data_IF_205016813084
#
_entry.id   IF_205016813084
#
_cell.length_a   1.000
_cell.length_b   1.000
_cell.length_c   1.000
_cell.angle_alpha   90.00
_cell.angle_beta   90.00
_cell.angle_gamma   90.00
#
_symmetry.space_group_name_H-M   'P 1'
#
loop_
_entity.id
_entity.type
_entity.pdbx_description
1 polymer ?
#
# COMPACT_ATOMS: atom_id res chain seq x y z
N UNK A 1 15.44 -9.30 -3.42
CA UNK A 1 14.37 -8.46 -2.58
C UNK A 1 14.62 -8.59 -1.74
N UNK A 2 14.76 -7.84 -0.60
CA UNK A 2 14.40 -7.88 1.05
C UNK A 2 12.83 -7.97 0.87
N UNK A 3 12.15 -8.36 1.82
CA UNK A 3 10.93 -7.97 1.93
C UNK A 3 10.63 -7.84 3.73
N UNK A 4 9.24 -7.16 3.94
CA UNK A 4 8.71 -6.83 5.79
C UNK A 4 7.00 -6.70 5.21
N UNK A 5 6.65 -7.00 6.21
CA UNK A 5 4.95 -6.67 6.45
C UNK A 5 4.73 -6.01 6.78
N UNK A 6 3.92 -4.79 6.43
CA UNK A 6 3.56 -3.65 7.40
C UNK A 6 1.49 -3.88 7.24
N UNK A 7 1.12 -3.41 8.46
CA UNK A 7 -0.18 -3.27 9.00
C UNK A 7 -0.90 -2.55 7.93
N UNK A 8 -2.23 -2.94 7.53
CA UNK A 8 -3.25 -2.37 6.79
C UNK A 8 -4.32 -2.13 8.03
N UNK A 9 -5.24 -1.05 7.93
CA UNK A 9 -6.14 -0.67 8.71
C UNK A 9 -7.25 -0.99 8.23
N UNK A 10 -8.49 -2.16 8.21
CA UNK A 10 -9.70 -2.24 7.72
C UNK A 10 -10.82 -1.47 8.35
N UNK A 11 -11.53 -1.39 7.43
CA UNK A 11 -11.90 -2.09 6.29
C UNK A 11 -10.90 -1.58 5.15
N UNK A 12 -10.26 -2.25 4.17
CA UNK A 12 -9.31 -1.99 3.38
C UNK A 12 -10.14 -2.46 1.86
N UNK A 13 -9.58 -2.27 0.65
CA UNK A 13 -9.57 -3.00 -0.82
C UNK A 13 -8.35 -2.20 -1.77
N UNK A 14 -7.81 -3.32 -1.94
CA UNK A 14 -6.68 -3.50 -2.26
C UNK A 14 -6.89 -3.29 -4.09
N UNK A 15 -7.57 -3.50 -4.28
CA UNK A 15 -8.30 -3.22 -6.36
C UNK A 15 -8.69 -1.96 -6.37
N UNK A 16 -8.92 -1.42 -5.11
CA UNK A 16 -9.61 -0.08 -5.64
C UNK A 16 -8.19 0.56 -5.29
N UNK A 17 -7.04 0.39 -4.43
CA UNK A 17 -5.87 1.52 -4.55
C UNK A 17 -5.33 0.71 -6.06
N UNK A 18 -5.39 -0.14 -6.32
CA UNK A 18 -4.80 -0.83 -7.73
C UNK A 18 -5.56 0.26 -8.87
N UNK A 19 -6.95 -0.11 -8.65
CA UNK A 19 -7.47 0.90 -10.02
C UNK A 19 -6.84 2.92 -9.92
N UNK A 20 -6.92 2.91 -8.73
CA UNK A 20 -6.42 4.63 -8.80
C UNK A 20 -4.78 4.48 -9.18
N UNK A 21 -4.24 3.87 -8.72
CA UNK A 21 -2.64 3.81 -8.64
C UNK A 21 -2.48 3.56 -10.91
N UNK A 22 -2.98 2.53 -10.82
CA UNK A 22 -3.19 2.47 -12.69
C UNK A 22 -3.22 3.21 -13.84
N UNK A 23 -4.29 4.45 -12.99
CA UNK A 23 -4.56 5.65 -13.76
C UNK A 23 -3.43 7.24 -13.15
N UNK A 24 -2.44 6.63 -12.78
CA UNK A 24 -1.41 7.29 -12.01
C UNK A 24 0.09 6.57 -12.64
N UNK A 25 1.33 7.27 -12.16
CA UNK A 25 2.64 6.73 -12.86
C UNK A 25 3.27 5.65 -11.89
N UNK A 26 2.63 4.25 -11.84
CA UNK A 26 3.09 3.62 -11.11
C UNK A 26 3.05 2.39 -11.98
N UNK A 27 3.38 1.77 -11.72
CA UNK A 27 3.82 -0.18 -12.51
C UNK A 27 2.94 -0.65 -12.12
N UNK A 28 1.66 -1.42 -12.68
CA UNK A 28 1.13 -2.26 -12.20
C UNK A 28 1.42 -3.46 -12.53
N UNK A 29 1.78 -4.52 -11.87
CA UNK A 29 2.24 -5.87 -12.49
C UNK A 29 0.94 -6.89 -12.00
N UNK A 30 0.45 -7.48 -12.78
CA UNK A 30 -0.58 -8.84 -12.71
C UNK A 30 1.15 -10.06 -12.28
N UNK A 31 0.47 -10.57 -10.78
CA UNK A 31 1.17 -12.11 -11.08
C UNK A 31 0.66 -12.88 -10.71
N UNK A 32 0.21 -14.08 -11.06
CA UNK A 32 -0.76 -15.40 -10.45
C UNK A 32 -1.83 -14.70 -9.34
N UNK A 33 -2.44 -13.91 -9.83
CA UNK A 33 -4.00 -13.25 -9.40
C UNK A 33 -3.62 -12.48 -8.48
N UNK A 34 -2.37 -12.09 -8.18
CA UNK A 34 -2.34 -10.78 -7.08
C UNK A 34 -1.57 -9.71 -7.76
N UNK A 35 -2.47 -8.35 -7.73
CA UNK A 35 -1.61 -7.36 -8.13
C UNK A 35 -0.70 -7.00 -7.17
N UNK A 36 0.40 -6.54 -7.72
CA UNK A 36 1.51 -5.66 -7.27
C UNK A 36 2.13 -4.81 -7.86
N UNK A 37 2.13 -3.67 -6.71
CA UNK A 37 2.31 -2.29 -7.69
C UNK A 37 4.09 -1.97 -7.40
N UNK A 38 4.56 -1.36 -8.24
CA UNK A 38 5.65 -0.95 -8.27
C UNK A 38 6.04 0.85 -8.50
N UNK A 39 6.74 0.88 -8.03
CA UNK A 39 7.19 2.82 -7.94
C UNK A 39 9.09 2.88 -7.56
N UNK A 40 9.68 3.66 -8.35
CA UNK A 40 10.39 4.65 -7.68
C UNK A 40 10.08 5.59 -6.67
N UNK A 41 10.63 5.15 -5.68
CA UNK A 41 10.65 6.39 -4.81
C UNK A 41 11.94 6.89 -3.82
N UNK A 42 11.62 7.81 -2.96
CA UNK A 42 12.51 8.29 -1.92
C UNK A 42 12.32 8.18 -1.04
N UNK A 43 13.43 7.34 0.17
CA UNK A 43 13.50 6.65 1.24
C UNK A 43 14.37 7.58 1.90
N UNK A 44 14.64 8.38 2.97
CA UNK A 44 15.93 9.25 3.84
C UNK A 44 17.01 9.69 2.90
N UNK A 45 16.30 10.12 1.54
CA UNK A 45 17.09 10.63 0.42
C UNK A 45 17.88 9.63 -0.58
N UNK A 46 17.54 7.83 0.11
CA UNK A 46 18.45 7.23 -0.67
C UNK A 46 17.08 6.60 -2.14
N UNK A 47 17.37 6.57 -3.29
CA UNK A 47 16.71 6.23 -4.49
C UNK A 47 16.01 4.29 -3.83
N UNK A 48 14.79 4.39 -4.08
CA UNK A 48 14.55 2.64 -4.11
C UNK A 48 13.44 2.11 -4.49
N UNK A 49 13.57 1.09 -5.61
CA UNK A 49 12.90 0.91 -6.08
C UNK A 49 11.58 -0.04 -4.73
N UNK A 50 10.53 -0.18 -4.78
CA UNK A 50 9.87 -0.53 -3.97
C UNK A 50 8.41 -1.10 -5.06
N UNK A 51 8.32 -2.79 -4.56
CA UNK A 51 7.04 -3.48 -5.11
C UNK A 51 6.32 -3.67 -3.72
N UNK A 52 5.04 -3.45 -3.58
CA UNK A 52 4.06 -3.38 -2.74
C UNK A 52 2.84 -4.43 -3.12
N UNK A 53 2.20 -5.57 -2.56
CA UNK A 53 1.17 -6.07 -2.68
C UNK A 53 0.24 -6.25 -1.42
N UNK A 54 -0.92 -6.63 -1.32
CA UNK A 54 -1.51 -6.67 -0.29
C UNK A 54 -1.88 -8.72 -0.57
N UNK A 55 -2.19 -9.13 1.04
CA UNK A 55 -2.91 -10.15 1.05
C UNK A 55 -4.00 -10.01 2.04
N UNK A 56 -4.07 -11.72 2.52
CA UNK A 56 -5.22 -11.73 4.02
C UNK A 56 -6.77 -11.92 3.18
N UNK A 57 -7.52 -11.54 4.19
CA UNK A 57 -8.96 -11.21 3.65
C UNK A 57 -9.17 -9.87 4.08
N UNK A 58 -10.04 -8.83 3.38
CA UNK A 58 -10.77 -7.84 3.77
C UNK A 58 -10.57 -7.73 5.48
N UNK A 59 -11.29 -9.10 6.25
CA UNK A 59 -11.31 -8.34 7.36
C UNK A 59 -9.77 -8.03 8.12
N UNK A 60 -8.88 -8.78 7.49
CA UNK A 60 -7.52 -8.85 8.21
C UNK A 60 -6.19 -9.12 7.16
N UNK A 61 -6.86 -8.05 6.47
CA UNK A 61 -5.61 -7.81 5.19
C UNK A 61 -4.33 -7.67 5.69
N UNK A 62 -3.02 -7.64 5.17
CA UNK A 62 -2.05 -7.52 4.98
C UNK A 62 -0.78 -7.16 4.22
N UNK A 63 -0.31 -5.98 4.11
CA UNK A 63 0.41 -5.66 3.14
C UNK A 63 2.00 -6.19 3.40
N UNK A 64 2.57 -6.36 2.13
CA UNK A 64 3.71 -7.01 1.86
C UNK A 64 4.23 -5.92 1.21
N UNK A 65 5.64 -5.44 1.47
CA UNK A 65 6.80 -4.65 0.60
C UNK A 65 7.87 -5.45 0.47
N UNK A 66 8.33 -5.09 -0.85
CA UNK A 66 9.76 -5.83 -1.38
C UNK A 66 10.47 -4.72 -1.78
N UNK A 67 11.46 -4.52 -1.82
CA UNK A 67 12.49 -3.40 -2.29
C UNK A 67 13.79 -3.89 -2.62
N UNK A 68 14.54 -2.81 -3.32
CA UNK A 68 15.96 -2.72 -3.67
C UNK A 68 16.27 -1.29 -4.12
N UNK A 69 17.33 -1.37 -3.95
CA UNK A 69 18.06 0.46 -4.02
C UNK A 69 19.60 -0.02 -4.78
N UNK A 70 19.62 0.90 -5.47
CA UNK A 70 21.59 0.62 -6.13
C UNK A 70 22.66 0.93 -5.28
N UNK A 71 22.73 1.47 -4.26
CA UNK A 71 24.16 1.50 -3.49
C UNK A 71 24.01 1.35 -2.06
N UNK A 72 25.13 0.21 -1.69
CA UNK A 72 25.20 -0.26 -0.59
C UNK A 72 24.97 0.24 0.94
N UNK A 73 24.02 1.42 0.88
CA UNK A 73 23.20 1.84 2.03
C UNK A 73 22.63 1.07 2.74
N UNK A 74 22.43 0.99 4.25
CA UNK A 74 21.06 -0.03 4.79
C UNK A 74 19.69 1.23 4.99
N UNK A 75 18.60 0.47 4.68
CA UNK A 75 17.88 1.14 4.95
C UNK A 75 17.12 0.31 6.14
N UNK A 76 16.51 1.27 6.94
CA UNK A 76 15.57 1.04 8.04
C UNK A 76 13.89 0.07 7.53
N UNK A 77 13.61 -0.78 7.73
CA UNK A 77 13.24 -1.70 7.22
C UNK A 77 11.80 -0.99 7.71
N UNK A 78 11.58 -0.48 8.77
CA UNK A 78 10.22 0.25 9.08
C UNK A 78 9.99 1.69 8.28
N UNK A 79 10.96 2.56 7.67
CA UNK A 79 10.57 3.35 7.03
C UNK A 79 10.26 2.60 5.51
N UNK A 80 10.74 1.27 5.27
CA UNK A 80 9.81 0.54 4.13
C UNK A 80 8.51 0.81 4.40
N UNK A 81 8.16 0.20 5.82
CA UNK A 81 6.57 -0.13 5.93
C UNK A 81 5.74 0.63 6.14
N UNK A 82 6.45 1.92 6.41
CA UNK A 82 5.36 3.29 6.96
C UNK A 82 5.65 4.12 5.29
N UNK A 83 6.34 3.83 4.57
CA UNK A 83 6.76 4.32 3.26
C UNK A 83 4.99 3.91 2.44
N UNK A 84 5.33 2.45 2.97
CA UNK A 84 4.47 1.53 1.46
C UNK A 84 3.17 1.89 2.21
N UNK A 85 2.94 1.64 3.42
CA UNK A 85 1.82 2.04 3.91
C UNK A 85 1.03 3.39 3.43
N UNK A 86 2.18 4.57 3.65
CA UNK A 86 1.31 5.61 3.38
C UNK A 86 0.96 6.01 1.43
N UNK A 87 2.05 5.04 0.56
CA UNK A 87 1.49 4.75 -0.56
C UNK A 87 -0.20 4.17 -0.39
N UNK A 88 -0.32 3.35 -0.12
CA UNK A 88 -1.39 2.77 -0.25
C UNK A 88 -2.44 3.09 0.22
N UNK A 89 -2.11 4.44 1.24
CA UNK A 89 -3.18 4.80 2.27
C UNK A 89 -3.45 3.76 3.35
N UNK A 90 -3.12 2.93 3.27
CA UNK A 90 -3.21 2.15 4.67
C UNK A 90 -3.83 2.14 5.70
N UNK A 91 -2.76 2.86 6.09
CA UNK A 91 -2.82 3.46 7.62
C UNK A 91 -4.08 4.77 8.05
N UNK A 92 -4.93 4.79 7.44
CA UNK A 92 -6.33 5.41 7.42
C UNK A 92 -7.19 4.73 7.95
N UNK A 93 -7.75 5.16 9.09
CA UNK A 93 -9.17 4.68 9.54
C UNK A 93 -10.25 5.16 8.79
N UNK A 94 -10.59 4.59 7.87
CA UNK A 94 -11.85 4.99 6.73
C UNK A 94 -13.27 4.71 8.00
N UNK A 95 -13.33 4.08 9.03
CA UNK A 95 -14.56 3.73 9.64
C UNK A 95 -15.64 4.86 9.75
N UNK A 96 -14.68 6.33 10.45
CA UNK A 96 -15.33 7.61 10.66
C UNK A 96 -15.62 7.64 9.41
N UNK A 97 -15.24 7.94 8.86
CA UNK A 97 -15.89 8.41 6.70
C UNK A 97 -17.07 7.76 6.73
N UNK A 98 -16.89 6.20 6.37
CA UNK A 98 -18.52 5.57 5.76
C UNK A 98 -19.33 5.43 7.33
N UNK A 99 -18.81 6.09 8.23
CA UNK A 99 -20.27 5.85 9.26
C UNK A 99 -21.30 7.19 8.57
N UNK A 100 -20.36 8.34 8.64
CA UNK A 100 -20.75 9.34 8.04
C UNK A 100 -21.67 9.24 6.63
N UNK A 101 -21.24 8.46 5.73
CA UNK A 101 -21.83 8.34 4.66
C UNK A 101 -23.25 7.91 5.06
N UNK A 102 -23.04 6.92 5.74
CA UNK A 102 -24.28 6.15 5.85
C UNK A 102 -25.64 6.79 6.64
N UNK A 103 -25.06 7.72 7.81
CA UNK A 103 -26.10 9.18 7.98
C UNK A 103 -26.95 9.65 7.09
N UNK A 104 -26.06 10.03 5.96
CA UNK A 104 -26.36 10.65 5.04
C UNK A 104 -27.23 10.32 4.05
N UNK A 105 -26.68 9.04 4.02
CA UNK A 105 -27.60 8.49 2.65
C UNK A 105 -28.71 7.49 3.39
N UNK A 106 -29.28 7.88 4.78
CA UNK A 106 -30.19 7.18 5.30
C UNK A 106 -31.54 8.29 5.31
N UNK A 107 -30.63 9.86 5.32
CA UNK A 107 -31.58 10.82 4.84
C UNK A 107 -32.16 11.89 3.77
N UNK A 108 -31.93 10.69 2.27
CA UNK A 108 -32.19 10.64 0.91
C UNK A 108 -33.58 9.67 1.47
#
# INVERSE_FOLDING_TARGET
>A
MPRTEFRIIPPFNFDLSIKFCERTKFDVLDRNDKYCLKRFTKIDNTPVFIEIGCGGTADKPVGLAKWSYPEGGQIDENRISATAGKILSADIDLKPFYRKLDQSAKLK
#
